data_IF_347990751781
#
_entry.id   IF_347990751781
#
_cell.length_a   1.000
_cell.length_b   1.000
_cell.length_c   1.000
_cell.angle_alpha   90.00
_cell.angle_beta   90.00
_cell.angle_gamma   90.00
#
_symmetry.space_group_name_H-M   'P 1'
#
loop_
_entity.id
_entity.type
_entity.pdbx_description
1 polymer ?
#
# COMPACT_ATOMS: atom_id res chain seq x y z
N UNK A 1 -30.67 -26.19 18.22
CA UNK A 1 -29.80 -26.24 20.08
C UNK A 1 -28.15 -26.55 19.59
N UNK A 2 -27.31 -25.55 20.26
CA UNK A 2 -26.03 -25.46 19.92
C UNK A 2 -25.05 -26.36 19.45
N UNK A 3 -25.10 -26.36 17.83
CA UNK A 3 -22.94 -26.73 17.81
C UNK A 3 -22.23 -25.49 18.41
N UNK A 4 -21.76 -25.51 19.83
CA UNK A 4 -20.64 -25.55 20.05
C UNK A 4 -19.46 -26.14 19.57
N UNK A 5 -19.16 -25.41 18.46
CA UNK A 5 -18.09 -25.78 17.66
C UNK A 5 -17.15 -24.74 18.28
N UNK A 6 -15.86 -25.34 18.78
CA UNK A 6 -15.26 -24.13 19.41
C UNK A 6 -14.28 -23.29 18.05
N UNK A 7 -14.57 -22.32 18.14
CA UNK A 7 -14.46 -21.32 16.73
C UNK A 7 -12.86 -21.08 17.14
N UNK A 8 -12.24 -21.38 16.47
CA UNK A 8 -10.54 -21.20 16.03
C UNK A 8 -10.57 -19.47 15.92
N UNK A 9 -9.78 -18.97 16.74
CA UNK A 9 -9.40 -17.60 16.63
C UNK A 9 -8.49 -16.81 15.68
N UNK A 10 -8.48 -15.92 14.84
CA UNK A 10 -7.51 -15.41 13.87
C UNK A 10 -6.16 -15.24 14.33
N UNK A 11 -6.25 -14.96 15.42
CA UNK A 11 -4.71 -15.01 15.86
C UNK A 11 -4.04 -15.75 16.36
N UNK A 12 -4.80 -16.71 16.26
CA UNK A 12 -4.00 -18.46 16.71
C UNK A 12 -2.57 -18.68 15.00
N UNK A 13 -3.74 -18.02 14.22
CA UNK A 13 -3.39 -18.13 12.74
C UNK A 13 -2.12 -17.27 12.57
N UNK A 14 -2.54 -15.93 12.93
CA UNK A 14 -1.81 -14.89 12.52
C UNK A 14 -2.18 -14.10 10.86
N UNK A 15 -1.36 -13.04 10.02
CA UNK A 15 -1.56 -12.67 9.15
C UNK A 15 -1.32 -13.96 8.34
N UNK A 16 0.04 -14.32 7.94
CA UNK A 16 0.29 -15.27 6.70
C UNK A 16 -0.08 -16.20 7.03
N UNK A 17 -0.37 -16.92 8.20
CA UNK A 17 -0.94 -18.53 8.35
C UNK A 17 -2.72 -18.09 7.80
N UNK A 18 -3.44 -17.53 8.16
CA UNK A 18 -4.43 -16.91 7.75
C UNK A 18 -5.04 -16.84 6.05
N UNK A 19 -3.40 -16.18 5.33
CA UNK A 19 -3.72 -15.90 3.99
C UNK A 19 -3.39 -17.27 3.38
N UNK A 20 -2.41 -17.86 4.36
CA UNK A 20 -1.97 -19.21 3.57
C UNK A 20 -3.41 -20.60 3.61
N UNK A 21 -3.83 -20.54 4.93
CA UNK A 21 -5.12 -21.44 4.96
C UNK A 21 -6.09 -21.10 3.68
N UNK A 22 -6.38 -19.50 3.72
CA UNK A 22 -7.78 -19.17 2.66
C UNK A 22 -7.26 -19.70 1.26
N UNK A 23 -6.25 -19.73 1.06
CA UNK A 23 -5.66 -19.31 -0.33
C UNK A 23 -5.34 -21.03 -0.57
N UNK A 24 -5.10 -21.85 -0.11
CA UNK A 24 -4.69 -23.47 -0.04
C UNK A 24 -5.24 -23.86 -1.20
N UNK A 25 -6.48 -23.91 -0.93
CA UNK A 25 -7.50 -24.73 -2.11
C UNK A 25 -7.85 -24.03 -3.16
N UNK A 26 -7.28 -22.71 -3.80
CA UNK A 26 -7.00 -22.33 -5.42
C UNK A 26 -6.02 -22.63 -5.80
N UNK A 27 -6.59 -23.18 -6.79
CA UNK A 27 -5.29 -24.04 -7.97
C UNK A 27 -6.13 -22.49 -9.32
N UNK A 28 -4.71 -22.75 -9.87
CA UNK A 28 -4.62 -21.46 -10.67
C UNK A 28 -5.02 -22.69 -12.19
N UNK A 29 -5.96 -22.22 -12.64
CA UNK A 29 -6.23 -22.89 -13.99
C UNK A 29 -6.22 -22.33 -15.27
N UNK A 30 -5.83 -20.94 -15.18
CA UNK A 30 -5.92 -19.81 -16.58
C UNK A 30 -4.30 -20.45 -16.79
N UNK A 31 -4.20 -20.42 -18.15
CA UNK A 31 -2.42 -20.34 -18.55
C UNK A 31 -1.77 -18.74 -18.90
N UNK A 32 -2.54 -18.02 -18.40
CA UNK A 32 -1.89 -16.66 -18.60
C UNK A 32 -1.81 -16.43 -17.29
N UNK A 33 -2.13 -16.84 -16.39
CA UNK A 33 -1.62 -16.68 -14.42
C UNK A 33 -0.51 -17.45 -14.33
N UNK A 34 0.86 -16.69 -14.27
CA UNK A 34 1.76 -17.15 -13.67
C UNK A 34 2.01 -17.58 -12.69
N UNK A 35 1.83 -16.02 -11.52
CA UNK A 35 2.16 -16.10 -9.97
C UNK A 35 0.75 -16.15 -9.95
N UNK A 36 0.11 -16.48 -9.30
CA UNK A 36 -0.92 -15.73 -8.02
C UNK A 36 -0.48 -15.32 -6.45
N UNK A 37 -1.26 -16.26 -5.38
CA UNK A 37 -0.82 -15.88 -4.21
C UNK A 37 0.48 -15.90 -3.71
N UNK A 38 1.50 -15.12 -3.00
CA UNK A 38 2.57 -15.25 -2.20
C UNK A 38 3.88 -14.75 -2.59
N UNK A 39 4.03 -13.22 -3.61
CA UNK A 39 4.47 -12.56 -3.96
C UNK A 39 3.91 -11.37 -3.86
N UNK A 40 4.65 -9.95 -4.20
CA UNK A 40 4.19 -8.92 -3.70
C UNK A 40 3.22 -8.39 -4.93
N UNK A 41 3.19 -8.88 -6.24
CA UNK A 41 2.09 -8.87 -7.21
C UNK A 41 1.70 -10.05 -7.63
N UNK A 42 0.30 -10.39 -8.39
CA UNK A 42 -0.15 -11.08 -9.51
C UNK A 42 0.60 -10.99 -10.59
N UNK A 43 1.26 -11.94 -11.13
CA UNK A 43 1.76 -11.95 -12.31
C UNK A 43 0.83 -12.62 -13.40
N UNK A 44 0.66 -11.76 -14.41
CA UNK A 44 -0.58 -12.17 -15.97
C UNK A 44 0.14 -12.33 -17.47
N UNK A 45 0.41 -13.11 -17.89
CA UNK A 45 0.92 -13.57 -19.07
C UNK A 45 0.13 -13.24 -20.18
N UNK A 46 0.43 -11.27 -20.74
CA UNK A 46 -0.49 -11.04 -22.54
C UNK A 46 0.73 -11.11 -23.33
N UNK A 47 1.64 -12.06 -23.61
CA UNK A 47 2.45 -12.07 -24.14
C UNK A 47 3.72 -11.10 -24.05
N UNK A 48 3.42 -10.04 -24.69
CA UNK A 48 4.54 -9.22 -25.01
C UNK A 48 5.15 -8.85 -23.70
N UNK A 49 4.00 -8.68 -22.52
CA UNK A 49 4.66 -7.88 -21.67
C UNK A 49 3.74 -9.17 -20.45
N UNK A 50 4.40 -8.79 -19.50
CA UNK A 50 3.90 -9.50 -18.39
C UNK A 50 2.83 -8.60 -17.60
N UNK A 51 1.86 -8.35 -16.81
CA UNK A 51 0.89 -7.73 -16.40
C UNK A 51 0.70 -7.73 -14.66
N UNK A 52 1.45 -7.03 -14.03
CA UNK A 52 1.57 -7.05 -12.52
C UNK A 52 0.13 -6.35 -12.01
N UNK A 53 0.04 -7.30 -10.66
CA UNK A 53 -1.21 -6.49 -10.23
C UNK A 53 -1.17 -6.71 -8.78
N UNK A 54 -1.31 -5.52 -8.02
CA UNK A 54 -1.64 -5.59 -6.11
C UNK A 54 -2.81 -4.58 -6.10
N UNK A 55 -3.02 -5.21 -4.47
CA UNK A 55 -4.17 -4.85 -3.83
C UNK A 55 -3.90 -4.50 -2.31
N UNK A 56 -4.03 -3.35 -2.00
CA UNK A 56 -3.65 -3.11 -0.62
C UNK A 56 -5.01 -2.36 0.02
N UNK A 57 -5.56 -2.48 1.61
CA UNK A 57 -6.02 -1.89 2.15
C UNK A 57 -5.79 -0.79 2.71
N UNK A 58 -6.16 0.75 3.09
CA UNK A 58 -5.69 1.39 4.12
C UNK A 58 -6.99 1.50 5.10
N UNK A 59 -7.03 1.31 6.24
CA UNK A 59 -8.05 0.82 7.34
C UNK A 59 -8.23 2.54 8.12
N UNK A 60 -8.89 3.06 8.09
CA UNK A 60 -8.73 4.17 9.59
C UNK A 60 -8.69 3.18 10.81
N UNK A 61 -8.14 4.10 11.94
CA UNK A 61 -7.53 3.56 13.10
C UNK A 61 -6.46 2.01 12.57
N UNK A 62 -5.98 1.84 11.50
CA UNK A 62 -4.97 0.56 11.52
C UNK A 62 -3.73 1.43 11.00
N UNK A 63 -4.20 1.67 9.37
CA UNK A 63 -3.57 2.09 8.82
C UNK A 63 -3.10 3.32 8.78
N UNK A 64 -3.65 4.42 9.13
CA UNK A 64 -3.80 5.78 9.21
C UNK A 64 -4.78 6.35 10.44
N UNK A 65 -4.62 7.70 10.91
CA UNK A 65 -5.74 8.08 12.00
C UNK A 65 -5.65 9.57 11.48
N UNK A 66 -6.71 10.02 11.22
CA UNK A 66 -7.96 11.62 10.61
C UNK A 66 -6.97 12.60 11.51
N UNK A 67 -6.59 12.10 13.10
CA UNK A 67 -6.45 13.35 13.94
C UNK A 67 -5.21 14.16 13.17
N UNK A 68 -4.02 13.59 12.61
CA UNK A 68 -2.92 13.83 12.34
C UNK A 68 -2.57 13.85 11.22
N UNK A 69 -3.27 12.93 9.77
CA UNK A 69 -3.02 12.70 8.34
C UNK A 69 -3.80 13.56 7.75
N UNK A 70 -3.26 14.80 7.32
CA UNK A 70 -4.06 15.27 6.43
C UNK A 70 -4.67 14.65 5.06
N UNK A 71 -5.57 14.85 4.63
CA UNK A 71 -6.66 14.11 3.93
C UNK A 71 -5.94 13.69 2.25
N UNK A 72 -5.15 14.79 1.67
CA UNK A 72 -4.50 14.63 0.68
C UNK A 72 -3.09 13.89 0.67
N UNK A 73 -2.50 13.85 1.90
CA UNK A 73 -1.03 13.13 1.80
C UNK A 73 -1.99 11.97 2.44
N UNK A 74 -3.01 11.73 2.68
CA UNK A 74 -3.60 10.11 2.99
C UNK A 74 -3.60 9.68 1.17
N UNK A 75 -4.18 10.48 0.72
CA UNK A 75 -4.48 10.48 -0.77
C UNK A 75 -3.61 9.72 -1.45
N UNK A 76 -1.91 10.54 -1.68
CA UNK A 76 -0.77 10.63 -1.97
C UNK A 76 -0.65 8.93 -1.08
N UNK A 77 0.15 9.02 -0.47
CA UNK A 77 0.58 7.91 0.42
C UNK A 77 -0.37 6.84 -0.11
N UNK A 78 -1.54 6.25 -0.35
CA UNK A 78 -2.43 5.11 -0.76
C UNK A 78 -2.31 4.88 -1.98
N UNK A 79 -1.60 6.02 -2.70
CA UNK A 79 -1.21 5.47 -4.47
C UNK A 79 0.33 5.04 -3.84
N UNK A 80 0.84 5.74 -3.21
CA UNK A 80 2.50 5.32 -3.38
C UNK A 80 2.69 3.97 -2.45
N UNK A 81 2.02 3.35 -1.45
CA UNK A 81 1.88 2.29 -1.10
C UNK A 81 1.69 1.25 -2.02
N UNK A 82 0.55 1.29 -3.10
CA UNK A 82 0.40 -0.14 -4.06
C UNK A 82 1.21 0.24 -4.79
N UNK A 83 1.58 0.98 -5.52
CA UNK A 83 3.17 1.39 -6.31
C UNK A 83 4.21 0.56 -5.80
N UNK A 84 4.23 0.83 -4.96
CA UNK A 84 5.96 -0.08 -4.18
C UNK A 84 5.92 -1.38 -4.65
N UNK A 85 4.58 -2.08 -4.49
CA UNK A 85 4.57 -3.57 -4.92
C UNK A 85 4.89 -3.80 -6.33
N UNK A 86 4.36 -3.14 -6.96
CA UNK A 86 4.74 -3.28 -8.15
C UNK A 86 6.56 -2.76 -8.70
N UNK A 87 6.69 -2.02 -8.49
CA UNK A 87 8.26 -1.29 -8.29
C UNK A 87 9.25 -2.73 -7.87
N UNK A 88 8.66 -3.55 -6.46
CA UNK A 88 9.44 -4.23 -5.91
C UNK A 88 9.70 -5.44 -6.69
N UNK A 89 8.57 -5.85 -7.63
CA UNK A 89 9.04 -6.74 -8.91
C UNK A 89 9.63 -6.29 -10.03
N UNK A 90 10.27 -5.24 -9.96
CA UNK A 90 10.86 -4.68 -10.85
C UNK A 90 10.00 -3.95 -12.62
N UNK A 91 8.25 -3.86 -12.00
CA UNK A 91 7.35 -3.42 -13.01
C UNK A 91 7.62 -1.71 -12.94
N UNK A 92 7.05 -2.07 -14.04
CA UNK A 92 6.40 -0.43 -14.39
C UNK A 92 5.04 -0.36 -14.11
N UNK A 93 4.54 0.55 -12.89
CA UNK A 93 3.55 1.32 -12.58
C UNK A 93 2.64 1.87 -14.11
N UNK A 94 1.60 1.71 -14.48
CA UNK A 94 0.54 2.35 -15.02
C UNK A 94 -0.58 2.85 -14.77
N UNK A 95 -1.60 2.11 -14.25
CA UNK A 95 -2.90 2.20 -13.61
C UNK A 95 -3.30 1.60 -12.70
N UNK A 96 -4.69 2.57 -11.97
CA UNK A 96 -4.75 2.02 -10.34
C UNK A 96 -6.26 1.94 -10.53
N UNK A 97 -6.96 1.41 -9.89
CA UNK A 97 -8.31 1.34 -9.69
C UNK A 97 -8.15 2.19 -8.16
N UNK A 98 -9.22 2.92 -7.81
CA UNK A 98 -9.68 3.27 -6.71
C UNK A 98 -10.93 2.96 -5.89
N UNK A 99 -11.49 2.19 -4.56
CA UNK A 99 -12.40 1.78 -4.17
C UNK A 99 -12.70 2.58 -2.63
N UNK A 100 -13.34 3.38 -2.52
CA UNK A 100 -14.07 4.01 -1.42
C UNK A 100 -14.66 3.83 -0.24
N UNK A 101 -14.73 3.03 0.42
CA UNK A 101 -15.38 2.78 1.37
C UNK A 101 -15.96 4.19 2.71
N UNK A 102 -16.55 5.33 2.59
CA UNK A 102 -17.04 6.44 3.18
C UNK A 102 -18.28 6.41 4.07
N UNK A 103 -17.49 6.90 5.58
CA UNK A 103 -18.89 7.49 6.10
C UNK A 103 -20.26 8.50 6.01
N UNK A 104 -21.03 8.44 6.19
CA UNK A 104 -21.89 9.89 5.79
C UNK A 104 -21.82 10.71 6.72
N UNK A 105 -20.75 10.86 7.87
CA UNK A 105 -20.52 11.94 8.49
C UNK A 105 -19.05 13.14 7.47
N UNK A 106 -18.34 12.35 6.35
CA UNK A 106 -17.45 13.00 5.61
C UNK A 106 -18.44 13.83 4.84
N UNK A 107 -17.91 15.60 4.68
CA UNK A 107 -18.39 16.18 3.62
C UNK A 107 -18.06 16.08 2.36
N UNK A 108 -18.59 16.95 1.43
CA UNK A 108 -17.92 16.38 -0.09
C UNK A 108 -16.10 16.29 0.09
N UNK A 109 -15.76 17.97 0.75
CA UNK A 109 -14.87 18.70 0.39
C UNK A 109 -13.45 17.86 1.29
N UNK A 110 -13.89 16.80 2.08
CA UNK A 110 -12.86 15.97 2.83
C UNK A 110 -12.25 15.14 1.34
N UNK A 111 -13.74 14.00 0.92
CA UNK A 111 -13.35 13.04 0.09
C UNK A 111 -12.66 13.93 -0.95
N UNK A 112 -12.84 15.32 -1.52
CA UNK A 112 -12.20 15.80 -2.78
C UNK A 112 -10.72 16.55 -2.71
N UNK A 113 -10.58 16.57 -1.32
CA UNK A 113 -9.17 16.58 -0.87
C UNK A 113 -7.86 15.33 -0.88
N UNK A 114 -8.95 14.31 -0.60
CA UNK A 114 -8.24 12.81 -0.87
C UNK A 114 -7.97 12.50 -2.04
N UNK A 115 -8.90 12.51 -2.84
CA UNK A 115 -8.98 12.57 -4.60
C UNK A 115 -7.70 13.49 -5.26
N UNK A 116 -7.59 14.57 -4.73
CA UNK A 116 -6.53 15.83 -4.86
C UNK A 116 -5.36 15.03 -4.24
N UNK A 117 -5.07 14.28 -3.06
CA UNK A 117 -3.94 13.57 -3.10
C UNK A 117 -3.10 12.52 -4.16
N UNK A 118 -4.68 11.83 -4.47
CA UNK A 118 -4.25 10.61 -5.52
C UNK A 118 -3.95 11.21 -6.85
N UNK A 119 -4.79 12.59 -7.26
CA UNK A 119 -4.33 13.15 -8.51
C UNK A 119 -2.66 13.53 -8.67
N UNK A 120 -2.15 14.31 -7.48
CA UNK A 120 -0.70 14.89 -7.27
C UNK A 120 0.06 13.20 -7.45
N UNK A 121 -0.13 12.11 -6.78
CA UNK A 121 0.94 10.92 -7.13
C UNK A 121 0.45 10.59 -8.50
N UNK A 122 -0.72 10.47 -9.00
CA UNK A 122 -1.23 9.98 -10.32
C UNK A 122 -0.42 10.80 -11.31
N UNK A 123 -0.24 12.32 -11.33
CA UNK A 123 0.65 13.21 -12.57
C UNK A 123 1.62 13.04 -12.12
N UNK A 124 2.67 12.79 -10.60
CA UNK A 124 4.05 12.77 -10.43
C UNK A 124 5.01 11.43 -11.05
N UNK A 125 3.78 10.29 -11.18
CA UNK A 125 4.33 8.76 -11.28
C UNK A 125 4.06 8.53 -12.89
N UNK A 126 3.29 9.50 -13.44
CA UNK A 126 2.15 9.15 -14.79
C UNK A 126 1.52 7.69 -14.67
N UNK A 127 0.74 7.67 -13.51
CA UNK A 127 0.14 6.68 -13.57
C UNK A 127 -1.59 7.25 -13.87
N UNK A 128 -2.50 6.67 -14.74
CA UNK A 128 -3.74 6.65 -14.95
C UNK A 128 -4.83 6.20 -13.94
N UNK A 129 -5.61 7.39 -13.35
CA UNK A 129 -6.73 6.50 -12.45
C UNK A 129 -8.20 6.13 -13.33
N UNK A 130 -8.33 4.95 -13.82
CA UNK A 130 -9.04 4.46 -14.87
C UNK A 130 -10.43 3.35 -14.20
N UNK A 131 -10.75 3.56 -12.65
CA UNK A 131 -12.01 3.03 -12.42
C UNK A 131 -12.00 2.77 -10.66
N UNK A 132 -13.20 2.28 -9.88
CA UNK A 132 -13.48 2.55 -8.84
C UNK A 132 -14.72 1.87 -8.23
N UNK A 133 -14.40 1.70 -7.38
CA UNK A 133 -16.17 1.73 -6.37
C UNK A 133 -16.04 2.83 -5.51
N UNK A 134 -17.55 2.83 -4.71
CA UNK A 134 -17.40 3.77 -3.71
C UNK A 134 -19.18 3.41 -3.14
N UNK A 135 -18.35 3.37 -1.94
CA UNK A 135 -19.53 2.51 -0.68
C UNK A 135 -19.78 3.23 0.25
N UNK A 136 -21.18 2.96 0.86
CA UNK A 136 -20.68 3.51 2.30
C UNK A 136 -20.37 2.74 3.26
N UNK A 137 -19.65 3.07 4.16
CA UNK A 137 -19.10 2.43 5.32
C UNK A 137 -19.65 3.40 7.07
N UNK A 138 -19.89 1.82 7.62
CA UNK A 138 -20.32 2.04 9.25
C UNK A 138 -18.86 2.13 9.64
N UNK A 139 -18.00 1.70 9.56
CA UNK A 139 -16.74 1.69 10.73
C UNK A 139 -16.12 2.82 10.27
N UNK A 140 -15.96 3.79 9.48
CA UNK A 140 -15.26 4.71 8.80
C UNK A 140 -14.25 5.00 7.14
N UNK A 141 -13.56 5.57 7.34
CA UNK A 141 -12.67 5.80 5.99
C UNK A 141 -11.96 4.29 5.59
N UNK A 142 -12.53 3.71 4.34
CA UNK A 142 -11.30 3.00 3.88
C UNK A 142 -11.09 2.62 2.51
N UNK A 143 -9.89 2.65 2.01
CA UNK A 143 -9.14 2.76 0.95
C UNK A 143 -9.10 1.99 0.39
N UNK A 144 -9.42 1.42 -0.51
CA UNK A 144 -8.88 -0.13 -1.47
C UNK A 144 -8.24 0.41 -2.82
N UNK A 145 -7.05 0.32 -3.28
CA UNK A 145 -6.13 0.60 -4.31
C UNK A 145 -5.57 -0.77 -5.13
N UNK A 146 -6.05 -0.75 -6.25
CA UNK A 146 -5.68 -2.06 -7.14
C UNK A 146 -4.16 -1.14 -7.95
N UNK A 147 -3.41 -1.44 -8.04
CA UNK A 147 -1.87 -1.17 -8.82
C UNK A 147 -2.08 -2.00 -9.97
N UNK A 148 -1.95 -1.57 -11.13
CA UNK A 148 -1.72 -2.53 -12.26
C UNK A 148 -0.26 -2.06 -13.02
N UNK A 149 0.79 -2.45 -13.04
CA UNK A 149 1.35 -2.22 -14.05
C UNK A 149 1.81 -3.31 -15.16
N UNK A 150 3.51 -3.45 -15.70
CA UNK A 150 3.91 -4.41 -16.44
C UNK A 150 5.78 -4.12 -16.39
N UNK A 151 6.16 -5.56 -16.81
CA UNK A 151 7.51 -5.55 -16.80
C UNK A 151 7.68 -6.74 -18.28
N UNK A 152 8.99 -6.63 -18.44
CA UNK A 152 9.52 -7.88 -19.57
C UNK A 152 9.56 -9.16 -18.95
N UNK A 153 9.18 -10.58 -19.32
CA UNK A 153 9.15 -11.39 -18.71
C UNK A 153 10.56 -11.59 -17.89
N UNK A 154 11.29 -11.48 -18.48
CA UNK A 154 12.77 -11.39 -18.12
C UNK A 154 13.22 -10.41 -16.57
N UNK A 155 12.46 -9.16 -16.72
CA UNK A 155 12.80 -8.14 -15.83
C UNK A 155 12.09 -8.57 -14.38
N UNK A 156 10.75 -9.51 -14.52
CA UNK A 156 10.17 -9.84 -13.17
C UNK A 156 10.64 -10.58 -12.19
N UNK A 157 11.11 -9.88 -11.11
CA UNK A 157 11.53 -10.10 -9.94
C UNK A 157 10.36 -10.86 -9.27
N UNK A 158 11.10 -12.14 -8.59
CA UNK A 158 10.22 -12.77 -7.39
C UNK A 158 11.09 -13.12 -6.03
N UNK A 159 9.95 -12.87 -5.13
CA UNK A 159 10.40 -13.53 -3.78
C UNK A 159 11.41 -14.66 -3.85
N UNK A 160 11.55 -15.83 -4.20
CA UNK A 160 11.57 -16.99 -4.57
C UNK A 160 13.07 -17.26 -5.21
N UNK A 161 13.67 -16.19 -5.74
CA UNK A 161 14.78 -16.41 -6.43
C UNK A 161 16.16 -16.36 -6.16
N UNK A 162 16.02 -15.79 -4.65
CA UNK A 162 17.71 -15.53 -3.73
C UNK A 162 18.25 -17.11 -3.66
N UNK A 163 19.81 -17.00 -3.90
CA UNK A 163 20.70 -17.71 -3.98
C UNK A 163 22.08 -17.75 -3.38
N UNK A 164 22.48 -18.48 -2.64
CA UNK A 164 23.62 -18.63 -2.03
C UNK A 164 24.68 -17.98 -2.33
N UNK A 165 25.24 -16.86 -1.26
CA UNK A 165 25.79 -16.11 -1.67
C UNK A 165 25.65 -14.83 -2.45
N UNK A 166 24.36 -14.27 -2.79
CA UNK A 166 23.40 -13.26 -2.66
C UNK A 166 23.71 -12.19 -1.80
N UNK A 167 23.64 -11.26 -2.24
CA UNK A 167 24.03 -10.01 -1.44
C UNK A 167 22.70 -9.70 -0.81
N UNK A 168 22.14 -9.04 0.42
CA UNK A 168 21.08 -8.61 0.57
C UNK A 168 21.50 -6.81 0.96
N UNK A 169 20.51 -6.51 -0.08
CA UNK A 169 20.11 -4.95 0.39
C UNK A 169 19.21 -4.15 0.11
N UNK A 170 18.91 -2.91 1.08
CA UNK A 170 17.67 -2.04 1.29
C UNK A 170 18.73 -0.98 0.46
N UNK A 171 16.96 -0.08 0.31
CA UNK A 171 17.04 1.16 -0.25
C UNK A 171 16.76 2.12 0.43
N UNK A 172 17.68 3.12 0.72
CA UNK A 172 17.16 4.60 1.32
C UNK A 172 16.91 4.05 3.35
N UNK A 173 16.51 4.88 3.87
CA UNK A 173 16.13 4.73 5.37
C UNK A 173 15.75 4.08 5.55
N UNK A 174 15.75 3.27 6.81
CA UNK A 174 14.82 2.36 7.52
C UNK A 174 14.23 2.82 8.84
N UNK A 175 13.02 2.52 9.53
CA UNK A 175 12.93 3.20 10.68
C UNK A 175 12.12 4.41 10.44
N UNK A 176 12.43 4.97 9.78
CA UNK A 176 11.73 6.83 9.90
C UNK A 176 10.57 6.60 9.47
N UNK A 177 9.61 6.03 9.45
CA UNK A 177 7.92 6.02 8.69
C UNK A 177 7.72 5.66 10.75
N UNK A 178 8.42 4.67 11.10
CA UNK A 178 7.81 4.29 12.84
C UNK A 178 8.30 5.44 13.53
N UNK A 179 9.40 6.07 13.48
CA UNK A 179 9.86 7.32 14.56
C UNK A 179 8.96 8.21 13.91
N UNK A 180 8.21 8.75 12.83
CA UNK A 180 7.20 9.56 12.49
C UNK A 180 6.23 9.38 12.66
N UNK A 181 5.41 7.77 12.99
CA UNK A 181 4.16 7.75 13.71
C UNK A 181 4.14 7.30 15.55
N UNK A 182 5.53 7.68 15.93
CA UNK A 182 5.74 7.87 17.30
C UNK A 182 5.44 8.98 17.84
N UNK A 183 6.29 10.26 16.89
CA UNK A 183 6.01 11.52 17.38
C UNK A 183 4.62 12.30 16.75
N UNK A 184 4.24 11.42 15.86
CA UNK A 184 2.25 12.02 15.63
C UNK A 184 1.41 11.40 16.65
N UNK A 185 1.94 9.98 17.37
CA UNK A 185 1.50 9.72 18.27
C UNK A 185 1.31 10.40 19.59
N UNK A 186 2.44 10.64 19.72
CA UNK A 186 2.64 11.60 20.93
C UNK A 186 2.11 12.66 20.82
N UNK A 187 2.44 13.08 20.11
CA UNK A 187 1.35 14.77 19.77
C UNK A 187 0.35 14.79 19.43
N UNK A 188 0.15 13.74 19.66
CA UNK A 188 -1.88 13.53 19.66
C UNK A 188 -2.51 13.34 21.28
N UNK A 189 -1.53 12.73 21.63
CA UNK A 189 -1.92 12.77 23.33
C UNK A 189 -1.93 14.05 23.83
N UNK A 190 -0.69 14.19 23.53
CA UNK A 190 -0.54 16.03 24.13
C UNK A 190 -1.93 17.01 23.79
N UNK A 191 -1.89 16.94 22.46
CA UNK A 191 -2.93 17.40 22.56
C UNK A 191 -4.70 16.93 22.81
N UNK A 192 -4.53 15.74 23.24
CA UNK A 192 -5.71 15.30 23.62
C UNK A 192 -5.73 15.54 24.97
N UNK A 193 -4.78 16.28 25.99
CA UNK A 193 -4.78 16.37 27.04
C UNK A 193 -4.75 18.21 27.41
N UNK A 194 -3.82 18.66 26.21
CA UNK A 194 -4.46 20.38 26.44
C UNK A 194 -4.70 20.71 24.71
N UNK A 195 -6.07 20.50 24.56
CA UNK A 195 -6.17 21.80 23.02
C UNK A 195 -4.87 22.80 22.55
N UNK A 196 -5.01 23.54 23.75
CA UNK A 196 -4.08 24.91 22.96
C UNK A 196 -3.03 24.73 23.02
N UNK A 197 -2.35 23.67 23.14
CA UNK A 197 -1.02 23.40 22.74
C UNK A 197 -1.03 23.05 21.22
N UNK A 198 -0.07 23.82 20.74
CA UNK A 198 0.19 23.42 19.19
C UNK A 198 1.08 22.39 18.91
N UNK A 199 1.13 21.37 18.30
CA UNK A 199 1.86 20.19 17.44
C UNK A 199 3.76 20.94 17.80
N UNK A 200 4.53 20.25 17.98
CA UNK A 200 5.85 20.50 18.03
C UNK A 200 6.52 19.87 17.10
N UNK A 201 6.30 20.06 15.97
CA UNK A 201 6.90 19.40 14.65
C UNK A 201 8.32 20.10 13.85
N UNK A 202 8.75 20.64 14.52
CA UNK A 202 9.68 21.41 14.01
C UNK A 202 11.30 20.94 13.88
N UNK A 203 11.53 21.03 12.55
CA UNK A 203 12.81 20.05 12.47
C UNK A 203 12.73 18.71 12.15
N UNK A 204 11.83 18.43 12.45
CA UNK A 204 10.96 16.56 11.94
C UNK A 204 10.51 16.20 10.64
N UNK A 205 10.84 17.19 10.50
CA UNK A 205 9.57 17.21 8.66
C UNK A 205 9.92 16.00 8.13
N UNK A 206 11.57 16.04 7.71
CA UNK A 206 11.87 14.73 6.76
C UNK A 206 11.33 13.44 7.78
N UNK A 207 11.47 13.19 9.15
CA UNK A 207 10.91 12.08 9.95
C UNK A 207 9.33 11.46 9.29
N UNK A 208 8.71 12.69 9.57
CA UNK A 208 7.16 12.62 9.38
C UNK A 208 6.76 12.36 7.72
N UNK A 209 7.08 13.35 6.78
CA UNK A 209 7.08 12.83 5.44
C UNK A 209 6.96 11.31 5.15
N UNK A 210 8.11 10.59 5.92
CA UNK A 210 8.14 9.51 5.81
C UNK A 210 7.20 8.43 6.39
N UNK A 211 6.41 9.16 7.26
CA UNK A 211 5.36 8.52 7.35
C UNK A 211 4.05 8.51 6.93
N UNK A 212 4.03 9.71 6.33
CA UNK A 212 2.36 10.75 6.18
C UNK A 212 2.54 10.51 4.14
N UNK A 213 3.74 10.77 3.85
CA UNK A 213 3.87 10.93 2.50
C UNK A 213 5.64 9.92 1.92
N UNK A 214 5.15 8.92 1.89
CA UNK A 214 6.49 7.64 1.46
C UNK A 214 6.26 8.28 -0.20
N UNK A 215 7.47 7.65 -0.90
CA UNK A 215 7.86 7.79 -1.90
C UNK A 215 8.31 6.12 -2.43
N UNK A 216 7.51 5.55 -3.32
CA UNK A 216 8.11 4.10 -3.79
C UNK A 216 9.39 4.61 -4.83
N UNK A 217 9.64 3.54 -4.91
CA UNK A 217 11.04 3.01 -5.33
C UNK A 217 11.78 2.73 -6.56
N UNK A 218 10.78 3.55 -6.88
CA UNK A 218 11.10 3.64 -8.54
C UNK A 218 12.35 3.80 -9.09
N UNK A 219 13.14 4.74 -8.49
CA UNK A 219 14.19 5.43 -9.01
C UNK A 219 14.90 3.94 -8.99
N UNK A 220 15.15 3.03 -7.90
CA UNK A 220 15.74 1.70 -8.07
C UNK A 220 15.29 0.95 -9.04
N UNK A 221 14.56 0.76 -9.50
CA UNK A 221 14.08 0.08 -10.74
C UNK A 221 14.92 0.45 -12.08
N UNK A 222 15.01 2.22 -12.42
CA UNK A 222 15.44 2.63 -13.57
C UNK A 222 16.62 2.54 -13.33
N UNK A 223 17.76 2.65 -11.69
CA UNK A 223 19.07 2.91 -11.52
C UNK A 223 19.38 1.39 -11.97
N UNK A 224 18.86 0.06 -11.49
CA UNK A 224 19.26 -1.30 -11.97
C UNK A 224 19.32 -1.61 -13.46
N UNK A 225 18.16 -1.70 -13.87
CA UNK A 225 18.74 -1.34 -14.84
C UNK A 225 19.62 -0.90 -16.20
N UNK A 226 19.91 0.51 -15.33
CA UNK A 226 20.79 1.32 -16.33
C UNK A 226 22.26 0.60 -16.12
N UNK A 227 22.09 0.04 -14.96
CA UNK A 227 23.54 -0.43 -14.67
C UNK A 227 23.81 -2.34 -14.88
N UNK A 228 22.72 -2.61 -15.47
CA UNK A 228 22.41 -3.81 -16.22
C UNK A 228 23.21 -5.07 -15.39
N UNK A 229 22.00 -4.83 -13.61
CA UNK A 229 22.54 -6.20 -13.27
C UNK A 229 21.36 -6.57 -12.58
#
# INVERSE_FOLDING_TARGET
MFENKERTSLEELGEFGLIKHLTDNFKIRHESSIKGVGDDAAVLDFKDKQALISTDLLLEGVHFDLSYVPLIHLGYKAVQVNLSDIYAMNGIATQITVSLGVSSKFPLEAIEEIYKGIELACNKFNIDLIGGDTSSSKQGLVISITSIGYAAKEDVTYRNGAQESDLLCVSGDLGGAYVGLQILEREKQVFLENPQIQPDLEGKDYIIERQLKPEGRRDIVDLLAQIKV
#
